data_IF_022490134934
#
_entry.id   IF_022490134934
#
_cell.length_a   1.000
_cell.length_b   1.000
_cell.length_c   1.000
_cell.angle_alpha   90.00
_cell.angle_beta   90.00
_cell.angle_gamma   90.00
#
_symmetry.space_group_name_H-M   'P 1'
#
loop_
_entity.id
_entity.type
_entity.pdbx_description
1 polymer ?
#
# COMPACT_ATOMS: atom_id res chain seq x y z
N UNK A 1 -21.13 15.70 0.86
CA UNK A 1 -19.55 15.15 1.36
C UNK A 1 -19.52 14.42 2.19
N UNK A 2 -19.62 13.16 1.88
CA UNK A 2 -19.88 11.81 2.69
C UNK A 2 -18.44 11.38 3.37
N UNK A 3 -18.30 10.98 4.85
CA UNK A 3 -17.02 10.63 5.16
C UNK A 3 -17.36 8.87 4.69
N UNK A 4 -16.04 8.48 4.00
CA UNK A 4 -16.53 6.95 3.97
C UNK A 4 -14.67 6.55 4.69
N UNK A 5 -14.96 5.16 5.28
CA UNK A 5 -14.24 3.98 5.90
C UNK A 5 -13.99 3.27 5.30
N UNK A 6 -12.70 3.33 4.53
CA UNK A 6 -12.64 1.78 3.49
C UNK A 6 -11.47 0.85 4.46
N UNK A 7 -12.09 -0.36 4.46
CA UNK A 7 -11.37 -1.17 4.69
C UNK A 7 -10.41 -2.33 4.22
N UNK A 8 -9.04 -2.33 3.79
CA UNK A 8 -8.57 -3.35 3.62
C UNK A 8 -8.46 -4.90 4.74
N UNK A 9 -9.55 -4.79 4.05
CA UNK A 9 -9.65 -6.60 5.46
C UNK A 9 -8.64 -7.43 4.93
N UNK A 10 -7.81 -7.77 3.85
CA UNK A 10 -6.54 -8.56 4.39
C UNK A 10 -5.19 -7.43 4.54
N UNK A 11 -5.01 -6.95 4.36
CA UNK A 11 -4.20 -5.97 5.38
C UNK A 11 -4.28 -6.30 7.15
N UNK A 12 -5.79 -5.58 7.48
CA UNK A 12 -6.02 -6.09 8.23
C UNK A 12 -5.85 -7.17 9.12
N UNK A 13 -6.41 -7.97 8.34
CA UNK A 13 -6.03 -9.49 8.75
C UNK A 13 -4.89 -9.73 8.90
N UNK A 14 -3.84 -9.48 7.76
CA UNK A 14 -2.79 -10.11 8.05
C UNK A 14 -1.74 -9.35 9.26
N UNK A 15 -2.22 -8.17 9.88
CA UNK A 15 -1.76 -7.50 10.53
C UNK A 15 -2.23 -8.10 12.32
N UNK A 16 -3.28 -8.42 12.17
CA UNK A 16 -3.32 -9.34 13.23
C UNK A 16 -2.99 -10.63 13.45
N UNK A 17 -3.31 -11.58 12.34
CA UNK A 17 -2.58 -12.63 12.69
C UNK A 17 -0.95 -12.67 12.57
N UNK A 18 0.16 -12.07 12.65
CA UNK A 18 1.67 -11.94 12.43
C UNK A 18 1.44 -11.26 14.12
N UNK A 19 0.47 -10.74 14.79
CA UNK A 19 0.43 -10.34 16.59
C UNK A 19 -0.28 -11.54 17.46
N UNK A 20 -0.83 -12.57 17.09
CA UNK A 20 -1.21 -13.75 17.70
C UNK A 20 -0.10 -14.97 17.54
N UNK A 21 0.22 -14.71 18.92
CA UNK A 21 0.87 -16.04 19.19
C UNK A 21 0.55 -17.04 20.23
N UNK A 22 -0.29 -17.94 19.75
CA UNK A 22 -1.00 -18.76 20.13
C UNK A 22 -0.87 -20.48 19.48
N UNK A 23 -1.45 -21.18 20.31
CA UNK A 23 -0.58 -22.69 20.28
C UNK A 23 -1.85 -23.50 19.51
N UNK A 24 -3.02 -23.14 20.15
CA UNK A 24 -4.49 -24.27 20.12
C UNK A 24 -5.24 -23.21 18.77
N UNK A 25 -5.22 -23.65 17.41
CA UNK A 25 -5.26 -23.17 16.20
C UNK A 25 -7.36 -22.86 16.74
N UNK A 26 -7.87 -23.72 17.45
CA UNK A 26 -8.97 -22.84 17.19
C UNK A 26 -9.16 -21.64 18.54
N UNK A 27 -8.58 -21.24 19.17
CA UNK A 27 -8.39 -20.00 19.98
C UNK A 27 -7.39 -19.46 18.82
N UNK A 28 -6.05 -19.62 18.46
CA UNK A 28 -5.54 -18.83 16.93
C UNK A 28 -6.61 -18.06 16.11
N UNK A 29 -7.46 -18.73 15.75
CA UNK A 29 -8.46 -18.18 14.58
C UNK A 29 -9.40 -17.18 15.41
N UNK A 30 -10.05 -17.43 16.89
CA UNK A 30 -10.99 -16.56 17.42
C UNK A 30 -10.04 -15.38 17.84
N UNK A 31 -8.90 -15.26 18.47
CA UNK A 31 -7.96 -14.01 18.62
C UNK A 31 -7.81 -13.37 17.54
N UNK A 32 -7.46 -13.96 16.47
CA UNK A 32 -7.57 -13.22 14.94
C UNK A 32 -8.65 -12.54 14.66
N UNK A 33 -10.24 -13.27 14.60
CA UNK A 33 -11.29 -12.67 14.52
C UNK A 33 -11.04 -11.57 15.19
N UNK A 34 -11.12 -11.79 16.36
CA UNK A 34 -11.71 -10.79 17.50
C UNK A 34 -10.59 -9.79 17.16
N UNK A 35 -9.37 -9.82 16.72
CA UNK A 35 -8.31 -8.40 16.85
C UNK A 35 -8.89 -7.80 15.61
N UNK A 36 -9.20 -8.43 14.22
CA UNK A 36 -10.18 -7.79 12.85
C UNK A 36 -11.01 -7.19 13.52
N UNK A 37 -11.74 -7.75 13.85
CA UNK A 37 -13.19 -6.60 14.39
C UNK A 37 -12.80 -5.57 15.33
N UNK A 38 -11.79 -5.60 16.73
CA UNK A 38 -11.57 -4.76 17.22
C UNK A 38 -10.73 -3.76 16.34
N UNK A 39 -10.07 -3.91 15.58
CA UNK A 39 -9.44 -2.63 14.46
C UNK A 39 -10.81 -1.94 13.55
N UNK A 40 -11.59 -2.79 13.22
CA UNK A 40 -12.84 -2.00 12.41
C UNK A 40 -13.58 -1.10 13.25
N UNK A 41 -13.77 -1.47 14.64
CA UNK A 41 -14.60 -0.77 15.82
C UNK A 41 -13.75 0.21 15.89
N UNK A 42 -12.76 0.27 16.24
CA UNK A 42 -11.76 1.07 16.24
C UNK A 42 -11.84 2.29 15.55
N UNK A 43 -11.90 1.81 13.89
CA UNK A 43 -11.58 2.76 13.23
C UNK A 43 -13.06 3.43 12.66
N UNK A 44 -14.17 2.45 13.16
CA UNK A 44 -15.40 3.10 13.10
C UNK A 44 -15.95 4.32 14.14
N UNK A 45 -15.34 4.23 15.46
CA UNK A 45 -15.46 4.83 16.37
C UNK A 45 -14.47 6.15 16.43
N UNK A 46 -13.43 6.02 15.87
CA UNK A 46 -12.25 7.17 15.47
C UNK A 46 -12.80 8.56 14.56
N UNK A 47 -13.35 7.50 13.26
CA UNK A 47 -14.09 8.65 12.42
C UNK A 47 -15.87 8.59 12.40
N UNK A 48 -15.94 8.24 13.14
CA UNK A 48 -17.81 8.40 12.72
C UNK A 48 -18.05 8.47 11.12
N UNK A 49 -18.10 7.47 10.52
CA UNK A 49 -17.70 7.52 9.00
C UNK A 49 -19.59 7.41 9.04
N UNK A 50 -20.28 8.23 7.59
CA UNK A 50 -20.94 7.84 6.86
C UNK A 50 -21.28 6.30 6.80
N UNK A 51 -20.62 6.21 5.62
CA UNK A 51 -20.50 4.97 5.13
C UNK A 51 -19.07 3.85 5.48
N UNK A 52 -19.33 2.55 5.80
CA UNK A 52 -17.92 1.72 6.19
C UNK A 52 -18.29 0.53 4.88
N UNK A 53 -16.94 0.35 4.03
CA UNK A 53 -16.90 0.10 2.79
C UNK A 53 -15.59 -1.79 3.05
N UNK A 54 -16.01 -2.69 3.06
CA UNK A 54 -14.66 -3.78 3.38
C UNK A 54 -14.23 -4.27 1.98
N UNK A 55 -12.91 -4.03 1.53
CA UNK A 55 -12.47 -4.67 0.39
C UNK A 55 -11.72 -5.62 0.59
N UNK A 56 -11.77 -7.18 0.16
CA UNK A 56 -10.77 -8.19 -0.46
C UNK A 56 -10.30 -8.33 -1.74
N UNK A 57 -9.12 -8.92 -1.31
CA UNK A 57 -8.45 -9.75 -2.81
C UNK A 57 -9.09 -10.47 -3.27
N UNK A 58 -9.29 -10.43 -4.76
CA UNK A 58 -10.11 -11.64 -5.34
C UNK A 58 -9.10 -12.86 -5.12
N UNK A 59 -9.91 -13.82 -6.24
CA UNK A 59 -8.86 -14.89 -5.73
C UNK A 59 -7.73 -15.03 -7.13
N UNK A 60 -7.79 -14.32 -8.14
CA UNK A 60 -6.72 -14.07 -8.97
C UNK A 60 -5.92 -12.53 -8.94
N UNK A 61 -4.56 -12.38 -9.87
CA UNK A 61 -4.29 -11.16 -9.84
C UNK A 61 -4.01 -11.16 -11.33
N UNK A 62 -4.74 -9.57 -12.06
CA UNK A 62 -4.34 -9.12 -13.41
C UNK A 62 -2.60 -9.02 -13.23
N UNK A 63 -2.09 -8.54 -12.20
CA UNK A 63 -0.46 -8.25 -12.08
C UNK A 63 0.35 -9.83 -12.29
N UNK A 64 -0.47 -10.55 -12.00
CA UNK A 64 0.54 -12.15 -12.19
C UNK A 64 0.16 -12.50 -13.43
N UNK A 65 -0.77 -12.33 -14.49
CA UNK A 65 -0.31 -12.32 -15.66
C UNK A 65 0.26 -11.40 -16.83
N UNK A 66 0.29 -10.05 -16.39
CA UNK A 66 1.63 -9.30 -16.67
C UNK A 66 3.08 -9.82 -16.00
N UNK A 67 2.74 -9.59 -15.04
CA UNK A 67 4.52 -10.11 -14.58
C UNK A 67 4.40 -11.72 -13.70
N UNK A 68 4.79 -12.81 -14.04
CA UNK A 68 4.72 -14.06 -13.38
C UNK A 68 5.00 -14.33 -12.15
N UNK A 69 6.52 -13.09 -12.04
CA UNK A 69 7.05 -13.23 -11.05
C UNK A 69 6.69 -12.56 -9.78
N UNK A 70 5.46 -11.68 -9.85
CA UNK A 70 4.56 -10.95 -9.04
C UNK A 70 3.98 -11.73 -7.67
N UNK A 71 4.97 -11.34 -6.55
CA UNK A 71 4.00 -12.25 -5.34
C UNK A 71 5.06 -13.73 -5.13
N UNK A 72 5.90 -13.87 -6.34
CA UNK A 72 6.08 -15.45 -6.42
C UNK A 72 7.21 -15.67 -5.21
N UNK A 73 7.60 -14.98 -4.42
CA UNK A 73 8.52 -15.41 -3.39
C UNK A 73 7.60 -15.61 -1.90
N UNK A 74 6.30 -15.04 -2.29
CA UNK A 74 5.44 -15.55 -0.85
C UNK A 74 5.33 -16.89 -0.43
N UNK A 75 5.91 -17.82 -1.03
CA UNK A 75 5.73 -19.48 -0.69
C UNK A 75 6.48 -19.37 0.35
N UNK A 76 5.68 -20.17 1.36
CA UNK A 76 6.09 -20.57 2.35
C UNK A 76 7.16 -21.56 2.93
N UNK A 77 8.36 -20.80 3.07
CA UNK A 77 10.15 -21.56 3.08
C UNK A 77 10.22 -22.00 4.51
N UNK A 78 9.77 -21.52 5.52
CA UNK A 78 10.51 -21.73 6.56
C UNK A 78 9.17 -21.67 7.46
N UNK A 79 8.10 -22.24 7.63
CA UNK A 79 6.66 -22.54 8.60
C UNK A 79 7.11 -23.58 8.92
N UNK A 80 6.61 -24.11 10.20
CA UNK A 80 6.35 -25.41 10.81
C UNK A 80 4.76 -25.99 10.25
N UNK A 81 4.53 -26.76 10.26
CA UNK A 81 3.18 -27.80 9.86
C UNK A 81 2.18 -26.88 10.86
N UNK A 82 2.40 -26.52 11.47
CA UNK A 82 1.28 -26.23 12.72
C UNK A 82 1.15 -24.50 12.45
N UNK A 83 2.14 -23.74 12.03
CA UNK A 83 2.26 -22.30 11.53
C UNK A 83 1.18 -22.51 9.78
N UNK A 84 1.09 -23.54 9.03
CA UNK A 84 0.43 -23.90 8.16
C UNK A 84 -0.65 -23.75 8.28
N UNK A 85 -0.74 -25.09 9.55
CA UNK A 85 -2.48 -25.28 9.44
C UNK A 85 -2.70 -24.26 10.14
N UNK A 86 -2.49 -23.33 10.91
CA UNK A 86 -3.21 -22.43 11.85
C UNK A 86 -3.72 -20.73 10.33
N UNK A 87 -2.63 -20.79 9.83
CA UNK A 87 -2.72 -19.99 8.62
C UNK A 87 -3.75 -20.76 7.70
N UNK A 88 -3.67 -21.50 7.47
CA UNK A 88 -4.99 -22.01 6.62
C UNK A 88 -5.90 -21.95 7.03
N UNK A 89 -6.67 -22.45 8.70
CA UNK A 89 -7.62 -21.76 9.55
C UNK A 89 -8.09 -21.03 9.57
N UNK A 90 -6.99 -19.54 9.57
CA UNK A 90 -7.23 -18.26 10.02
C UNK A 90 -7.60 -17.73 8.49
N UNK A 91 -6.90 -18.11 7.49
CA UNK A 91 -7.78 -17.87 6.17
C UNK A 91 -8.67 -18.36 5.70
N UNK A 92 -9.07 -19.85 5.91
CA UNK A 92 -10.39 -20.26 5.83
C UNK A 92 -11.78 -19.82 6.44
N UNK A 93 -11.40 -18.49 7.53
CA UNK A 93 -12.21 -18.68 8.50
C UNK A 93 -12.73 -17.21 7.93
N UNK A 94 -11.27 -16.13 7.59
CA UNK A 94 -11.26 -14.28 6.85
C UNK A 94 -12.62 -14.81 5.81
N UNK A 95 -12.46 -16.10 5.10
CA UNK A 95 -13.45 -16.28 3.28
C UNK A 95 -14.81 -16.80 3.46
N UNK A 96 -14.55 -17.38 4.38
CA UNK A 96 -16.05 -18.74 4.88
C UNK A 96 -16.89 -18.27 6.03
N UNK A 97 -16.15 -17.84 6.33
CA UNK A 97 -16.65 -16.77 8.45
C UNK A 97 -17.16 -15.32 8.14
N UNK A 98 -15.59 -14.60 8.44
CA UNK A 98 -15.98 -12.93 8.98
C UNK A 98 -16.47 -12.17 7.16
N UNK A 99 -15.83 -12.51 6.24
CA UNK A 99 -16.77 -12.21 4.76
C UNK A 99 -18.13 -12.08 4.82
N UNK A 100 -19.25 -13.44 5.05
CA UNK A 100 -20.14 -13.80 5.19
C UNK A 100 -20.52 -13.17 6.12
N UNK A 101 -20.23 -13.10 7.11
CA UNK A 101 -21.02 -12.34 8.97
C UNK A 101 -21.11 -11.32 8.20
N UNK A 102 -20.23 -10.42 8.03
CA UNK A 102 -20.24 -9.06 7.36
C UNK A 102 -20.82 -8.31 6.47
N UNK A 103 -21.45 -9.44 5.01
CA UNK A 103 -22.21 -9.14 4.28
C UNK A 103 -23.88 -9.21 5.18
N UNK A 104 -23.77 -10.80 5.84
CA UNK A 104 -25.46 -10.69 6.17
C UNK A 104 -25.86 -10.32 7.97
N UNK A 105 -24.79 -9.77 8.34
CA UNK A 105 -25.28 -9.06 9.76
C UNK A 105 -24.96 -8.12 10.14
N UNK A 106 -23.99 -7.45 9.52
CA UNK A 106 -23.59 -6.24 9.28
C UNK A 106 -24.38 -5.35 8.18
N UNK A 107 -24.40 -3.54 8.34
CA UNK A 107 -24.65 -3.28 6.77
C UNK A 107 -23.17 -2.76 6.24
N UNK A 108 -22.22 -3.23 6.24
CA UNK A 108 -20.70 -3.00 5.83
C UNK A 108 -20.73 -4.17 4.47
N UNK A 109 -21.05 -3.39 3.11
CA UNK A 109 -20.60 -3.75 1.62
C UNK A 109 -19.37 -4.63 1.97
N UNK A 110 -19.09 -6.07 1.55
CA UNK A 110 -17.48 -6.11 1.28
C UNK A 110 -17.18 -6.71 -0.05
N UNK A 111 -16.57 -6.30 -0.43
CA UNK A 111 -16.54 -6.09 -2.36
C UNK A 111 -15.48 -6.88 -2.71
N UNK A 112 -15.25 -7.87 -3.20
CA UNK A 112 -14.15 -8.41 -3.87
C UNK A 112 -14.45 -8.78 -5.58
N UNK A 113 -13.76 -9.06 -6.18
CA UNK A 113 -13.55 -8.56 -8.06
C UNK A 113 -12.44 -9.99 -8.08
N UNK A 114 -13.05 -10.53 -8.81
CA UNK A 114 -12.22 -11.82 -9.47
C UNK A 114 -10.83 -12.05 -9.74
N UNK A 115 -10.68 -10.92 -10.19
CA UNK A 115 -8.81 -10.35 -10.70
C UNK A 115 -8.12 -9.38 -10.46
N UNK A 116 -8.92 -8.73 -9.21
CA UNK A 116 -8.96 -7.40 -8.65
C UNK A 116 -8.13 -7.72 -7.43
N UNK A 117 -7.34 -6.86 -6.81
CA UNK A 117 -6.67 -6.86 -5.34
C UNK A 117 -7.52 -5.45 -5.14
N UNK A 118 -7.43 -5.77 -3.53
CA UNK A 118 -8.28 -4.91 -2.82
C UNK A 118 -7.41 -3.55 -2.99
N UNK A 119 -6.70 -3.36 -3.55
CA UNK A 119 -5.57 -2.45 -4.22
C UNK A 119 -6.42 -1.26 -5.18
N UNK A 120 -6.71 -2.17 -6.01
CA UNK A 120 -7.37 -1.40 -7.14
C UNK A 120 -8.88 -1.37 -7.10
N UNK A 121 -9.04 -2.31 -5.97
CA UNK A 121 -11.15 -1.70 -5.71
C UNK A 121 -11.05 -0.44 -4.89
N UNK A 122 -10.09 -0.06 -3.97
CA UNK A 122 -10.37 1.25 -3.37
C UNK A 122 -9.51 1.79 -3.87
N UNK A 123 -8.13 2.00 -5.04
CA UNK A 123 -8.09 2.69 -5.93
C UNK A 123 -9.48 3.54 -6.96
N UNK A 124 -9.63 2.91 -7.19
CA UNK A 124 -11.25 2.92 -7.89
C UNK A 124 -12.40 3.62 -7.24
N UNK A 125 -12.31 2.87 -5.97
CA UNK A 125 -13.56 3.56 -5.23
C UNK A 125 -13.06 5.42 -5.16
N UNK A 126 -11.84 5.59 -5.06
CA UNK A 126 -11.13 6.63 -4.41
C UNK A 126 -11.48 7.50 -5.15
N UNK A 127 -10.93 7.22 -6.77
CA UNK A 127 -10.98 7.63 -7.89
C UNK A 127 -11.99 8.72 -8.00
N UNK A 128 -13.57 7.50 -7.97
CA UNK A 128 -14.73 7.64 -8.49
C UNK A 128 -15.25 8.77 -7.66
N UNK A 129 -14.51 8.66 -6.15
CA UNK A 129 -15.47 9.65 -4.92
C UNK A 129 -14.36 10.97 -3.85
N UNK A 130 -13.83 11.43 -5.04
CA UNK A 130 -12.69 12.55 -4.74
C UNK A 130 -13.30 13.73 -4.57
N UNK A 131 -14.96 14.05 -3.88
CA UNK A 131 -15.48 14.81 -3.47
C UNK A 131 -15.77 14.37 -2.23
N UNK A 132 -15.59 13.69 -1.86
CA UNK A 132 -15.72 12.76 -0.29
C UNK A 132 -14.89 12.52 0.46
N UNK A 133 -14.89 12.09 1.79
CA UNK A 133 -13.97 12.38 2.57
C UNK A 133 -13.48 10.90 2.89
N UNK A 134 -12.42 10.33 2.66
CA UNK A 134 -12.30 9.06 2.58
C UNK A 134 -11.07 8.74 3.62
N UNK A 135 -11.13 7.79 4.18
CA UNK A 135 -10.15 7.91 5.21
C UNK A 135 -10.07 5.45 5.01
N UNK A 136 -8.83 5.48 4.52
CA UNK A 136 -9.04 4.34 4.26
C UNK A 136 -7.56 3.82 5.11
N UNK A 137 -8.56 2.93 6.01
CA UNK A 137 -7.80 1.91 7.11
C UNK A 137 -7.22 0.55 6.62
N UNK A 138 -5.60 1.04 6.66
CA UNK A 138 -4.41 0.35 5.98
C UNK A 138 -3.25 0.60 7.03
N UNK A 139 -2.08 -0.54 6.63
CA UNK A 139 -0.76 -0.68 7.00
C UNK A 139 0.13 -0.17 5.71
N UNK A 140 -0.59 0.03 4.74
CA UNK A 140 0.07 -0.41 3.48
C UNK A 140 0.56 0.93 2.70
N UNK A 141 1.86 1.03 2.27
CA UNK A 141 2.29 1.96 2.41
C UNK A 141 1.85 2.78 0.70
N UNK A 142 1.41 1.43 -0.44
CA UNK A 142 0.81 1.88 -1.41
C UNK A 142 -0.34 3.10 -1.70
N UNK A 143 -0.84 2.66 -0.99
CA UNK A 143 -1.92 3.48 -0.35
C UNK A 143 -1.93 5.36 -0.94
N UNK A 144 0.04 5.43 -0.18
CA UNK A 144 -0.19 6.66 -0.17
C UNK A 144 -0.44 7.73 -1.35
N UNK A 145 0.01 7.07 -2.73
CA UNK A 145 -0.48 7.57 -3.88
C UNK A 145 -1.76 8.26 -3.92
N UNK A 146 -2.78 7.72 -2.95
CA UNK A 146 -4.14 8.30 -3.07
C UNK A 146 -4.20 9.53 -2.10
N UNK A 147 -3.58 9.78 -1.78
CA UNK A 147 -3.45 11.00 -0.65
C UNK A 147 -4.00 12.31 -0.79
N UNK A 148 -4.91 12.93 -0.94
CA UNK A 148 -4.82 14.50 -1.24
C UNK A 148 -5.43 15.42 0.05
N UNK A 149 -6.12 16.07 -0.41
CA UNK A 149 -7.19 17.19 0.93
C UNK A 149 -8.27 16.28 1.47
N UNK A 150 -8.62 15.30 0.74
CA UNK A 150 -9.90 14.33 1.62
C UNK A 150 -9.86 13.24 1.38
N UNK A 151 -8.16 12.57 0.87
CA UNK A 151 -7.99 10.85 1.04
C UNK A 151 -7.07 11.14 2.12
N UNK A 152 -7.15 10.17 3.02
CA UNK A 152 -5.59 9.93 4.20
C UNK A 152 -5.93 8.67 4.60
N UNK A 153 -4.96 8.15 4.77
CA UNK A 153 -4.48 6.57 5.69
C UNK A 153 -4.22 6.88 7.06
N UNK A 154 -5.17 5.94 7.21
CA UNK A 154 -4.84 5.19 9.09
C UNK A 154 -4.92 4.17 9.25
N UNK A 155 -3.51 4.16 10.04
CA UNK A 155 -2.97 2.95 10.29
C UNK A 155 -2.62 2.93 12.03
N UNK A 156 -3.95 1.98 12.60
CA UNK A 156 -4.25 1.33 13.72
C UNK A 156 -3.34 0.95 14.42
N UNK A 157 -2.40 0.26 13.83
CA UNK A 157 -1.21 -0.27 14.74
C UNK A 157 -0.35 0.85 15.27
N UNK A 158 0.34 1.67 14.91
CA UNK A 158 0.73 2.99 15.25
C UNK A 158 0.08 3.70 15.51
N UNK A 159 -1.19 4.27 15.63
CA UNK A 159 -2.40 4.97 15.70
C UNK A 159 -1.79 6.53 15.04
N UNK A 160 -1.30 6.36 13.78
CA UNK A 160 -1.20 7.42 12.83
C UNK A 160 -2.04 7.70 11.96
N UNK A 161 -2.15 9.38 11.66
CA UNK A 161 -2.78 9.45 10.26
C UNK A 161 -1.89 9.80 9.59
N UNK A 162 -2.10 9.64 8.44
CA UNK A 162 -0.78 9.79 6.89
C UNK A 162 -1.75 10.98 5.79
N UNK A 163 -1.61 12.09 5.68
CA UNK A 163 -2.28 13.47 4.87
C UNK A 163 -1.31 13.15 3.79
N UNK A 164 -2.15 13.95 2.76
CA UNK A 164 -0.79 14.85 2.19
C UNK A 164 -0.21 16.05 2.69
N UNK A 165 -0.51 16.54 3.75
CA UNK A 165 0.52 17.79 4.51
C UNK A 165 1.21 17.04 5.28
N UNK A 166 1.28 15.65 5.38
CA UNK A 166 2.22 14.93 6.17
C UNK A 166 1.76 13.24 7.42
N UNK A 167 2.23 13.12 8.49
CA UNK A 167 2.06 12.39 9.07
C UNK A 167 2.18 12.98 10.57
N UNK A 168 0.96 12.33 11.04
CA UNK A 168 0.62 12.77 12.41
C UNK A 168 0.78 11.64 13.49
N UNK A 169 1.11 11.74 14.58
CA UNK A 169 0.30 10.93 15.88
C UNK A 169 -0.68 11.27 16.31
N UNK A 170 -2.01 10.49 16.49
CA UNK A 170 -2.92 10.78 17.21
C UNK A 170 -2.80 10.71 18.69
N UNK A 171 -1.87 9.84 19.36
CA UNK A 171 -1.62 9.85 20.48
C UNK A 171 -1.00 11.15 21.20
N UNK A 172 -0.45 11.83 20.49
CA UNK A 172 0.10 12.97 21.12
C UNK A 172 -0.48 14.29 20.07
N UNK A 173 -1.53 14.23 19.41
CA UNK A 173 -2.15 14.81 18.37
C UNK A 173 -1.05 15.99 18.14
N UNK A 174 0.05 15.84 17.45
CA UNK A 174 1.18 16.23 16.98
C UNK A 174 1.68 16.10 15.38
N UNK A 175 1.70 16.63 14.33
CA UNK A 175 2.87 16.63 13.56
C UNK A 175 3.78 15.70 13.79
N UNK A 176 4.79 14.47 13.21
CA UNK A 176 6.13 14.08 13.45
C UNK A 176 6.80 14.17 12.02
N UNK A 177 7.81 14.14 12.04
CA UNK A 177 8.91 14.29 11.43
C UNK A 177 8.81 12.95 10.30
N UNK A 178 9.29 12.52 9.19
CA UNK A 178 9.28 10.95 8.74
C UNK A 178 10.06 11.62 7.37
N UNK A 179 10.38 10.41 6.44
CA UNK A 179 11.33 10.35 5.35
C UNK A 179 10.84 9.20 4.78
N UNK A 180 11.32 9.33 3.62
CA UNK A 180 11.05 8.09 2.52
C UNK A 180 12.38 7.57 2.20
N UNK A 181 12.09 6.17 2.43
CA UNK A 181 12.89 4.77 1.98
C UNK A 181 12.59 4.11 1.16
N UNK A 182 13.32 3.84 0.23
CA UNK A 182 12.90 3.30 -1.32
C UNK A 182 11.42 3.19 -1.33
N UNK A 183 11.19 4.06 -1.30
CA UNK A 183 9.25 4.78 -1.83
C UNK A 183 8.22 4.50 -0.24
N UNK A 184 9.22 4.02 0.64
CA UNK A 184 8.20 3.76 1.84
C UNK A 184 8.34 4.74 3.22
N UNK A 185 7.43 5.29 3.58
CA UNK A 185 7.34 6.52 4.66
C UNK A 185 8.05 5.68 6.13
N UNK A 186 8.90 6.49 6.63
CA UNK A 186 9.61 5.75 7.53
C UNK A 186 9.48 7.08 8.90
N UNK A 187 8.95 7.00 10.19
CA UNK A 187 9.05 7.61 11.34
C UNK A 187 9.82 6.80 11.88
N UNK A 188 10.77 7.86 12.53
CA UNK A 188 12.12 7.46 13.81
C UNK A 188 11.63 6.58 14.95
N UNK A 189 12.16 5.89 15.56
CA UNK A 189 11.57 5.41 17.21
C UNK A 189 10.82 6.35 18.02
N UNK A 190 11.43 7.51 17.95
CA UNK A 190 11.09 8.31 19.08
C UNK A 190 10.16 9.16 18.04
N UNK A 191 8.87 9.39 18.23
CA UNK A 191 8.22 10.65 17.20
C UNK A 191 9.10 11.86 17.36
N UNK A 192 9.32 12.62 16.12
CA UNK A 192 10.19 13.88 16.67
C UNK A 192 8.84 15.11 16.01
N UNK A 193 9.08 15.57 17.15
CA UNK A 193 7.38 16.69 16.61
C UNK A 193 8.17 17.71 15.89
N UNK A 194 7.40 17.62 14.83
CA UNK A 194 7.85 18.75 13.79
C UNK A 194 7.20 20.45 14.62
N UNK A 195 8.32 21.51 15.05
CA UNK A 195 7.83 23.21 15.26
C UNK A 195 7.27 23.44 14.47
N UNK A 196 6.42 24.61 13.99
CA UNK A 196 5.11 24.77 13.38
C UNK A 196 6.19 25.58 12.04
N UNK A 197 7.61 26.08 12.03
CA UNK A 197 7.95 26.16 11.15
C UNK A 197 9.14 25.72 10.32
N UNK A 198 9.07 24.25 10.53
CA UNK A 198 9.79 23.27 10.02
C UNK A 198 9.00 22.00 9.17
N UNK A 199 9.23 21.97 7.86
CA UNK A 199 8.27 21.31 6.94
C UNK A 199 9.00 19.64 7.50
N UNK A 200 7.43 18.76 7.67
CA UNK A 200 7.36 17.85 7.78
C UNK A 200 8.08 16.38 6.93
N UNK A 201 8.77 17.13 6.04
CA UNK A 201 9.96 16.52 4.80
C UNK A 201 10.37 17.69 4.24
N UNK A 202 11.29 17.30 3.66
CA UNK A 202 12.71 17.86 3.23
C UNK A 202 11.99 18.05 1.65
N UNK A 203 10.91 16.57 1.33
CA UNK A 203 10.62 16.76 -0.41
C UNK A 203 9.06 17.95 -0.45
N UNK A 204 9.18 18.57 -1.57
CA UNK A 204 8.04 19.55 -1.95
C UNK A 204 7.05 18.44 -2.43
N UNK A 205 7.06 17.43 -3.30
CA UNK A 205 6.33 16.87 -4.22
C UNK A 205 6.46 15.11 -3.45
N UNK A 206 6.01 15.05 -2.04
CA UNK A 206 6.73 13.42 -1.31
C UNK A 206 6.27 12.67 -1.77
N UNK A 207 4.55 12.82 -2.14
CA UNK A 207 3.69 11.80 -2.53
C UNK A 207 4.39 10.91 -3.50
N UNK A 208 4.55 11.78 -4.73
CA UNK A 208 4.83 11.50 -6.17
C UNK A 208 6.48 11.15 -6.08
N UNK A 209 7.07 11.37 -5.21
CA UNK A 209 8.36 11.13 -4.59
C UNK A 209 8.56 9.54 -4.06
N UNK A 210 7.40 9.27 -3.52
CA UNK A 210 7.50 7.66 -2.97
C UNK A 210 6.62 6.89 -4.16
N UNK A 211 6.44 7.21 -5.19
CA UNK A 211 5.90 5.94 -5.74
C UNK A 211 6.89 6.26 -6.72
N UNK A 212 7.63 7.36 -7.25
CA UNK A 212 8.73 7.39 -8.11
C UNK A 212 9.88 6.36 -7.59
N UNK A 213 10.20 6.33 -6.33
CA UNK A 213 11.12 5.86 -5.60
C UNK A 213 10.93 3.77 -5.55
N UNK A 214 9.40 4.02 -5.32
CA UNK A 214 9.09 2.66 -5.63
C UNK A 214 9.50 2.00 -6.65
N UNK A 215 8.83 2.82 -7.41
CA UNK A 215 8.77 2.00 -9.04
C UNK A 215 10.40 1.72 -9.33
N UNK A 216 11.50 2.84 -9.12
CA UNK A 216 12.97 2.54 -9.45
C UNK A 216 13.89 1.77 -8.54
N UNK A 217 13.43 1.20 -7.08
CA UNK A 217 13.56 0.43 -6.63
C UNK A 217 12.81 -0.76 -6.62
N UNK A 218 11.58 -0.58 -7.10
CA UNK A 218 11.30 -1.98 -6.80
C UNK A 218 10.29 -2.29 -5.66
N UNK A 219 9.81 -3.36 -5.19
CA UNK A 219 9.67 -4.20 -4.29
C UNK A 219 9.63 -5.60 -3.88
N UNK A 220 10.53 -5.67 -2.80
CA UNK A 220 10.74 -7.06 -2.50
C UNK A 220 9.63 -7.83 -2.07
N UNK A 221 8.91 -7.17 -1.24
CA UNK A 221 7.58 -7.80 -0.90
C UNK A 221 6.53 -8.51 -1.69
N UNK A 222 6.90 -7.76 -3.14
CA UNK A 222 5.65 -8.12 -4.07
C UNK A 222 6.83 -8.93 -5.26
N UNK A 223 7.97 -8.80 -4.99
CA UNK A 223 8.87 -9.74 -6.02
C UNK A 223 9.20 -9.14 -6.95
N UNK A 224 8.90 -7.77 -7.11
CA UNK A 224 9.39 -6.57 -8.07
C UNK A 224 10.72 -6.47 -7.89
N UNK A 225 11.64 -6.46 -9.20
CA UNK A 225 12.96 -5.79 -8.64
C UNK A 225 13.40 -4.75 -9.26
N UNK A 226 14.67 -4.00 -8.84
CA UNK A 226 14.74 -2.67 -9.45
C UNK A 226 14.51 -2.24 -10.59
N UNK A 227 14.31 -1.18 -10.65
CA UNK A 227 14.87 -1.06 -12.34
C UNK A 227 15.91 -0.35 -12.38
N UNK A 228 16.42 0.52 -11.24
CA UNK A 228 17.84 0.61 -11.48
C UNK A 228 18.59 0.52 -9.89
N UNK A 229 19.45 -0.99 -10.08
CA UNK A 229 19.69 -1.50 -8.41
C UNK A 229 20.58 -0.79 -7.98
N UNK A 230 21.35 -0.17 -7.87
CA UNK A 230 22.57 0.90 -8.03
C UNK A 230 22.59 2.02 -7.83
N UNK A 231 21.48 2.85 -8.23
CA UNK A 231 21.27 4.22 -8.38
C UNK A 231 21.68 5.03 -6.97
N UNK A 232 22.41 5.82 -7.41
CA UNK A 232 22.83 6.29 -6.21
C UNK A 232 21.79 7.47 -5.75
N UNK A 233 21.10 7.82 -4.28
CA UNK A 233 20.06 8.69 -3.89
C UNK A 233 20.76 10.27 -4.31
N UNK A 234 21.51 10.36 -4.12
CA UNK A 234 22.24 11.96 -4.21
C UNK A 234 23.03 11.84 -5.37
N UNK A 235 23.50 12.98 -6.08
CA UNK A 235 24.50 13.54 -7.29
C UNK A 235 26.06 12.89 -6.78
N UNK A 236 26.51 12.60 -7.85
CA UNK A 236 28.10 12.92 -7.56
C UNK A 236 28.76 13.32 -9.14
N UNK A 237 29.94 14.05 -9.05
CA UNK A 237 30.70 14.32 -10.28
C UNK A 237 30.30 13.73 -11.40
N UNK A 238 30.28 12.29 -11.50
CA UNK A 238 30.15 11.56 -12.40
C UNK A 238 28.79 10.48 -12.17
N UNK A 239 27.83 11.01 -12.07
CA UNK A 239 26.41 10.50 -11.80
C UNK A 239 25.59 11.29 -11.03
N UNK A 240 24.48 10.70 -11.73
CA UNK A 240 22.88 11.31 -11.64
C UNK A 240 22.25 10.79 -10.20
N UNK A 241 21.61 11.32 -9.44
CA UNK A 241 21.68 10.65 -8.24
C UNK A 241 19.58 10.68 -8.46
N UNK A 242 18.84 9.83 -7.69
CA UNK A 242 17.87 9.71 -8.07
C UNK A 242 16.65 10.92 -7.54
N UNK A 243 16.87 11.78 -6.74
CA UNK A 243 16.62 12.72 -6.50
C UNK A 243 16.34 14.12 -7.47
N UNK A 244 18.01 14.20 -8.10
CA UNK A 244 18.01 15.55 -9.29
C UNK A 244 17.28 14.86 -10.32
N UNK A 245 17.37 13.38 -10.34
CA UNK A 245 16.01 12.73 -11.77
C UNK A 245 14.60 13.12 -11.60
N UNK A 246 14.10 12.96 -10.66
CA UNK A 246 13.14 13.13 -10.23
C UNK A 246 12.43 14.70 -9.94
N UNK A 247 13.74 15.55 -9.48
CA UNK A 247 12.93 16.96 -9.71
C UNK A 247 13.48 17.57 -11.31
N UNK A 248 14.57 16.88 -12.33
CA UNK A 248 14.14 17.58 -13.51
C UNK A 248 13.00 16.83 -14.26
N UNK A 249 12.38 16.02 -13.92
CA UNK A 249 11.22 15.50 -14.59
C UNK A 249 10.43 16.55 -15.48
N UNK A 250 9.63 17.57 -14.55
CA UNK A 250 9.21 18.54 -15.40
C UNK A 250 9.68 20.00 -15.19
N UNK A 251 11.27 19.96 -15.54
CA UNK A 251 11.97 21.13 -16.44
C UNK A 251 12.36 20.95 -17.62
N UNK A 252 13.93 20.94 -17.71
CA UNK A 252 14.72 20.56 -19.13
C UNK A 252 14.61 18.83 -18.87
N UNK A 253 14.57 18.37 -18.34
CA UNK A 253 14.28 16.92 -18.30
C UNK A 253 15.77 16.54 -18.56
N UNK A 254 16.45 17.02 -18.46
CA UNK A 254 18.14 16.61 -18.67
C UNK A 254 18.58 14.78 -18.05
N UNK A 255 18.15 15.45 -16.22
CA UNK A 255 18.82 14.03 -15.60
C UNK A 255 17.71 13.04 -15.62
N UNK A 256 16.93 13.87 -15.99
CA UNK A 256 15.08 12.38 -15.59
C UNK A 256 15.78 11.81 -17.62
N UNK A 257 15.96 12.26 -18.20
CA UNK A 257 16.20 11.33 -19.40
C UNK A 257 17.57 10.24 -19.33
N UNK A 258 18.78 11.29 -19.04
CA UNK A 258 19.99 10.13 -18.72
C UNK A 258 19.90 9.18 -18.16
N UNK A 259 18.56 9.73 -16.76
CA UNK A 259 18.64 8.16 -15.80
C UNK A 259 18.15 6.80 -16.43
N UNK A 260 16.79 7.50 -17.58
CA UNK A 260 16.18 6.92 -18.15
C UNK A 260 16.33 6.13 -19.35
N UNK A 261 17.59 6.42 -19.87
CA UNK A 261 18.36 5.89 -21.27
C UNK A 261 19.88 5.33 -20.42
N UNK A 262 19.66 5.65 -19.18
CA UNK A 262 20.86 4.11 -18.71
C UNK A 262 21.13 2.67 -18.71
N UNK A 263 21.71 2.14 -18.96
CA UNK A 263 21.90 0.78 -18.81
C UNK A 263 22.56 0.05 -17.81
N UNK A 264 21.92 -1.46 -17.28
CA UNK A 264 22.94 -1.92 -16.32
C UNK A 264 22.80 -3.14 -16.12
N UNK A 265 24.06 -3.84 -15.93
CA UNK A 265 23.77 -5.72 -15.75
C UNK A 265 24.00 -5.91 -14.70
N UNK A 266 23.04 -7.61 -14.85
CA UNK A 266 23.05 -8.25 -13.71
C UNK A 266 24.38 -9.22 -13.66
N UNK A 267 24.27 -10.05 -12.54
CA UNK A 267 25.39 -11.05 -12.50
C UNK A 267 25.32 -11.86 -13.63
N UNK A 268 24.89 -11.85 -14.25
CA UNK A 268 24.86 -13.07 -15.13
C UNK A 268 25.01 -12.42 -16.90
N UNK A 269 25.23 -10.60 -16.41
CA UNK A 269 25.67 -10.01 -17.72
C UNK A 269 24.50 -9.83 -18.30
N UNK A 270 23.29 -9.91 -18.59
CA UNK A 270 22.07 -9.34 -19.05
C UNK A 270 21.99 -8.22 -18.48
N UNK A 271 21.68 -7.29 -20.00
CA UNK A 271 21.98 -5.89 -19.99
C UNK A 271 20.58 -5.34 -19.73
N UNK A 272 20.08 -4.36 -19.56
CA UNK A 272 18.82 -3.66 -19.00
C UNK A 272 18.50 -2.27 -19.37
N UNK A 273 17.82 -1.76 -19.82
CA UNK A 273 17.01 -0.43 -19.75
C UNK A 273 16.77 0.21 -18.59
N UNK A 274 17.54 0.91 -18.07
CA UNK A 274 16.74 1.53 -17.04
C UNK A 274 14.55 1.80 -17.16
N UNK A 275 14.27 3.08 -18.30
CA UNK A 275 13.00 2.94 -18.16
C UNK A 275 12.46 1.95 -18.87
N UNK A 276 12.69 0.67 -19.23
CA UNK A 276 11.91 -0.21 -20.03
C UNK A 276 11.47 -1.18 -18.39
N UNK A 277 12.16 -1.51 -17.04
CA UNK A 277 12.14 -1.77 -16.06
C UNK A 277 11.02 -0.53 -15.47
N UNK A 278 11.63 0.59 -14.92
CA UNK A 278 10.91 1.63 -14.81
C UNK A 278 9.17 1.37 -15.07
N UNK A 279 8.66 1.73 -16.39
CA UNK A 279 7.97 1.14 -16.45
C UNK A 279 7.22 -0.05 -16.62
N UNK A 280 8.12 -0.85 -16.25
CA UNK A 280 7.21 -2.41 -15.91
C UNK A 280 6.73 -1.87 -14.92
N UNK A 281 7.31 -1.55 -13.50
CA UNK A 281 7.67 -1.68 -12.40
C UNK A 281 6.13 -0.45 -11.73
N UNK A 282 5.93 0.72 -13.00
CA UNK A 282 4.85 1.46 -12.76
C UNK A 282 3.92 0.39 -13.22
N UNK A 283 3.99 -0.42 -14.09
CA UNK A 283 2.91 -0.42 -14.29
C UNK A 283 1.70 -1.13 -13.36
N UNK A 284 3.01 -2.12 -12.58
CA UNK A 284 2.34 -3.08 -11.60
C UNK A 284 2.24 -2.15 -10.05
N UNK A 285 2.95 -1.06 -9.97
CA UNK A 285 2.84 -0.38 -8.73
C UNK A 285 2.19 0.89 -8.45
N UNK A 286 1.92 1.68 -9.72
CA UNK A 286 0.97 3.03 -9.90
C UNK A 286 -0.43 1.95 -9.91
N UNK A 287 -1.28 2.63 -9.15
CA UNK A 287 -3.04 2.33 -9.02
C UNK A 287 -3.32 2.95 -9.94
N UNK A 288 -2.89 4.11 -11.07
CA UNK A 288 -3.41 4.90 -12.00
C UNK A 288 -2.95 3.94 -13.09
N UNK A 289 -2.13 3.12 -13.26
CA UNK A 289 -1.70 2.05 -14.39
C UNK A 289 -2.81 0.68 -14.34
N UNK A 290 -3.66 1.06 -13.80
CA UNK A 290 -5.04 -0.18 -13.76
C UNK A 290 -5.66 -0.10 -15.32
N UNK A 291 -5.71 -1.51 -15.74
CA UNK A 291 -6.04 -1.54 -17.18
C UNK A 291 -7.73 -0.77 -17.28
N UNK A 292 -8.38 -0.16 -18.16
CA UNK A 292 -9.37 0.69 -18.34
C UNK A 292 -10.45 -0.65 -18.67
N UNK A 293 -10.32 -1.49 -18.74
CA UNK A 293 -11.39 -2.94 -18.74
C UNK A 293 -11.44 -3.40 -17.51
N UNK A 294 -10.44 -3.63 -16.55
CA UNK A 294 -10.17 -3.71 -15.34
C UNK A 294 -11.11 -2.59 -14.37
N UNK A 295 -10.62 -1.81 -14.74
CA UNK A 295 -11.18 -0.42 -13.92
C UNK A 295 -12.96 0.03 -13.88
N UNK A 296 -13.57 -0.39 -15.26
CA UNK A 296 -14.63 -0.90 -15.50
C UNK A 296 -15.19 -2.11 -14.82
N UNK A 297 -14.73 -3.09 -14.36
CA UNK A 297 -14.96 -4.00 -14.10
C UNK A 297 -15.47 -3.73 -12.45
N UNK A 298 -14.30 -3.19 -11.93
CA UNK A 298 -13.96 -3.01 -10.51
C UNK A 298 -15.32 -1.57 -10.05
N UNK A 299 -15.75 -0.75 -10.89
CA UNK A 299 -16.95 -0.21 -10.88
C UNK A 299 -17.97 -0.45 -11.12
N UNK A 300 -17.96 -1.84 -11.96
CA UNK A 300 -19.05 -2.63 -11.44
C UNK A 300 -19.31 -3.68 -10.46
N UNK A 301 -18.34 -3.94 -9.45
CA UNK A 301 -17.93 -4.49 -8.20
C UNK A 301 -18.67 -3.90 -7.16
N UNK A 302 -18.15 -2.44 -7.39
CA UNK A 302 -18.40 -1.33 -6.48
C UNK A 302 -20.12 -0.56 -6.57
N UNK A 303 -20.61 -0.93 -7.49
CA UNK A 303 -22.16 -0.14 -7.68
C UNK A 303 -23.18 -1.16 -6.77
N UNK A 304 -23.05 -0.70 -5.75
CA UNK A 304 -24.34 -1.02 -4.91
C UNK A 304 -25.25 -0.16 -4.67
#
# INVERSE_FOLDING_TARGET
>A
MKKNLLLDLNNLYSRVKYAVHESDTKMYVSLVCNGVFNMIRESYNRFTPDNVIAFCDGHRSWRKNYYPRYKANRVKKDQTPKEIEQDEAALEFLRNGLVPLLKEKTAVPVIDGESLEADDLIATFVFDHRDDYNVIATTDNDFVQLLDAKTVLYNSMTNRLITCAGVYDLAIKRPIMFTIKDGKITTGKLATVVDKDMPMTPYTDWIEYALFMKCIRGDASDNIESAYPRAPEKSSKNRIGLREAFESRYGDGYAWNSMMKSTWKDLVGQEYLVETQYLRNKKLIDLKELPEELRTAARGYIKM
#
